data_IF_658740008864
#
_entry.id   IF_658740008864
#
_cell.length_a   1.000
_cell.length_b   1.000
_cell.length_c   1.000
_cell.angle_alpha   90.00
_cell.angle_beta   90.00
_cell.angle_gamma   90.00
#
_symmetry.space_group_name_H-M   'P 1'
#
loop_
_entity.id
_entity.type
_entity.pdbx_description
1 polymer ?
#
# COMPACT_ATOMS: atom_id res chain seq x y z
N UNK A 1 -8.88 19.01 -3.23
CA UNK A 1 -9.65 18.12 -2.52
C UNK A 1 -10.46 16.98 -3.38
N UNK A 2 -10.35 15.87 -3.30
CA UNK A 2 -10.53 15.01 -4.40
C UNK A 2 -12.21 14.21 -3.65
N UNK A 3 -12.73 13.99 -5.05
CA UNK A 3 -13.88 13.54 -4.28
C UNK A 3 -14.21 12.11 -4.98
N UNK A 4 -14.89 11.19 -3.89
CA UNK A 4 -15.34 9.96 -4.15
C UNK A 4 -15.32 9.86 -5.58
N UNK A 5 -14.38 8.71 -5.87
CA UNK A 5 -14.51 7.67 -7.20
C UNK A 5 -15.63 7.17 -7.28
N UNK A 6 -15.56 6.32 -6.22
CA UNK A 6 -16.55 5.18 -5.90
C UNK A 6 -17.31 5.25 -4.47
N UNK A 7 -18.42 4.31 -4.60
CA UNK A 7 -19.34 4.55 -3.48
C UNK A 7 -19.76 2.77 -3.33
N UNK A 8 -19.19 1.86 -2.70
CA UNK A 8 -19.95 1.03 -2.63
C UNK A 8 -20.04 0.52 -1.26
N UNK A 9 -20.58 -0.90 -1.05
CA UNK A 9 -20.83 -0.96 0.74
C UNK A 9 -19.31 -1.49 0.58
N UNK A 10 -19.14 -1.67 2.00
CA UNK A 10 -17.74 -2.32 2.66
C UNK A 10 -18.07 -3.62 1.94
N UNK A 11 -19.31 -4.85 1.83
CA UNK A 11 -19.61 -5.87 1.28
C UNK A 11 -19.42 -5.88 -0.14
N UNK A 12 -19.44 -5.19 -1.09
CA UNK A 12 -19.22 -5.36 -2.45
C UNK A 12 -17.82 -4.78 -2.14
N UNK A 13 -17.37 -3.99 -1.75
CA UNK A 13 -15.87 -3.64 -2.02
C UNK A 13 -14.82 -5.07 -1.59
N UNK A 14 -14.65 -5.48 -0.97
CA UNK A 14 -14.81 -6.82 -0.13
C UNK A 14 -14.75 -7.62 -1.25
N UNK A 15 -16.34 -7.93 -1.81
CA UNK A 15 -16.06 -8.81 -2.82
C UNK A 15 -15.17 -8.53 -4.14
N UNK A 16 -15.38 -7.04 -4.52
CA UNK A 16 -14.21 -6.26 -5.59
C UNK A 16 -12.54 -7.12 -5.52
N UNK A 17 -12.18 -6.68 -4.03
CA UNK A 17 -11.18 -6.33 -4.08
C UNK A 17 -10.39 -8.28 -3.88
N UNK A 18 -11.45 -9.45 -3.71
CA UNK A 18 -10.84 -10.52 -3.71
C UNK A 18 -11.31 -11.04 -5.21
N UNK A 19 -11.62 -10.02 -6.11
CA UNK A 19 -11.73 -11.11 -7.52
C UNK A 19 -10.37 -10.39 -7.71
N UNK A 20 -10.18 -9.25 -8.14
CA UNK A 20 -8.88 -8.40 -7.68
C UNK A 20 -7.20 -8.65 -7.21
N UNK A 21 -7.12 -9.79 -5.89
CA UNK A 21 -6.38 -10.01 -4.78
C UNK A 21 -4.78 -10.30 -5.78
N UNK A 22 -5.29 -11.45 -6.97
CA UNK A 22 -4.16 -11.83 -7.52
C UNK A 22 -3.43 -10.90 -8.65
N UNK A 23 -4.44 -9.91 -9.00
CA UNK A 23 -4.08 -8.91 -9.70
C UNK A 23 -3.32 -7.86 -8.79
N UNK A 24 -3.40 -7.27 -8.01
CA UNK A 24 -2.91 -6.45 -6.67
C UNK A 24 -1.57 -7.11 -6.65
N UNK A 25 -1.79 -8.34 -6.02
CA UNK A 25 -0.12 -8.50 -5.56
C UNK A 25 0.77 -8.67 -6.90
N UNK A 26 0.31 -9.38 -7.91
CA UNK A 26 1.00 -9.27 -9.11
C UNK A 26 1.46 -7.92 -9.46
N UNK A 27 1.24 -6.66 -9.40
CA UNK A 27 1.77 -5.13 -9.41
C UNK A 27 1.90 -4.89 -8.51
N UNK A 28 2.04 -4.98 -7.72
CA UNK A 28 2.58 -5.02 -6.20
C UNK A 28 4.25 -5.40 -6.23
N UNK A 29 4.19 -6.52 -6.73
CA UNK A 29 5.27 -7.46 -7.01
C UNK A 29 6.27 -6.81 -8.19
N UNK A 30 5.54 -6.27 -9.03
CA UNK A 30 6.37 -5.74 -10.59
C UNK A 30 6.94 -4.13 -9.97
N UNK A 31 6.27 -3.85 -8.98
CA UNK A 31 6.28 -2.59 -8.61
C UNK A 31 7.61 -2.41 -7.93
N UNK A 32 7.89 -3.52 -6.91
CA UNK A 32 9.33 -3.94 -6.70
C UNK A 32 10.47 -4.52 -7.03
N UNK A 33 9.88 -4.62 -8.77
CA UNK A 33 10.97 -5.55 -9.54
C UNK A 33 11.29 -6.55 -9.53
N UNK A 34 9.97 -7.22 -8.93
CA UNK A 34 9.76 -8.86 -9.34
C UNK A 34 9.17 -9.09 -10.75
N UNK A 35 10.38 -9.79 -11.31
CA UNK A 35 9.57 -10.02 -12.63
C UNK A 35 8.85 -11.40 -12.80
N UNK A 36 7.59 -10.81 -12.71
CA UNK A 36 6.44 -12.20 -13.16
C UNK A 36 5.00 -11.79 -13.88
N UNK A 37 4.86 -12.80 -14.27
CA UNK A 37 3.86 -12.57 -14.77
C UNK A 37 2.62 -12.52 -14.25
N UNK A 38 1.52 -12.06 -14.23
CA UNK A 38 0.08 -12.49 -13.64
C UNK A 38 -0.47 -14.04 -13.61
N UNK A 39 0.24 -14.69 -14.88
CA UNK A 39 0.03 -16.66 -14.72
C UNK A 39 0.73 -17.13 -13.65
N UNK A 40 1.92 -16.47 -13.07
CA UNK A 40 2.97 -17.10 -12.53
C UNK A 40 2.69 -16.56 -11.08
N UNK A 41 2.06 -15.41 -10.94
CA UNK A 41 1.49 -14.80 -9.82
C UNK A 41 0.31 -15.39 -9.38
N UNK A 42 -0.69 -15.97 -9.80
CA UNK A 42 -1.58 -16.92 -9.98
C UNK A 42 -0.71 -18.42 -9.94
N UNK A 43 0.25 -19.34 -10.28
CA UNK A 43 0.44 -20.50 -9.40
C UNK A 43 1.32 -19.91 -8.12
N UNK A 44 1.82 -19.18 -7.92
CA UNK A 44 2.08 -19.07 -6.69
C UNK A 44 1.38 -18.94 -5.76
N UNK A 45 0.06 -17.79 -5.58
CA UNK A 45 -0.64 -17.85 -5.14
C UNK A 45 -1.55 -18.80 -4.88
N UNK A 46 -1.83 -19.98 -5.63
CA UNK A 46 -1.78 -21.18 -5.91
C UNK A 46 -1.51 -22.32 -4.79
N UNK A 47 -0.07 -21.96 -4.47
CA UNK A 47 1.12 -22.63 -3.76
C UNK A 47 1.67 -23.45 -4.82
N UNK A 48 2.11 -22.75 -6.18
CA UNK A 48 3.17 -23.50 -7.33
C UNK A 48 4.22 -22.93 -6.83
N UNK A 49 5.31 -23.33 -7.42
CA UNK A 49 6.62 -22.84 -7.33
C UNK A 49 7.28 -22.23 -9.19
N UNK A 50 7.93 -21.01 -8.99
CA UNK A 50 7.89 -20.58 -10.35
C UNK A 50 9.27 -20.86 -10.41
N UNK A 51 9.85 -21.66 -11.65
CA UNK A 51 11.04 -22.43 -11.06
C UNK A 51 12.64 -20.91 -11.60
N UNK A 52 12.25 -20.00 -11.91
CA UNK A 52 13.06 -18.88 -12.67
C UNK A 52 13.24 -17.76 -11.35
N UNK A 53 12.17 -18.01 -10.60
CA UNK A 53 12.06 -16.95 -9.48
C UNK A 53 13.45 -17.03 -8.24
N UNK A 54 13.71 -16.44 -7.33
CA UNK A 54 14.56 -16.67 -6.49
C UNK A 54 13.36 -16.89 -5.20
N UNK A 55 14.40 -17.61 -4.11
CA UNK A 55 13.29 -17.91 -2.86
C UNK A 55 12.99 -16.73 -2.30
N UNK A 56 13.45 -16.05 -2.08
CA UNK A 56 13.02 -14.61 -1.53
C UNK A 56 12.01 -13.46 -2.12
N UNK A 57 12.04 -13.37 -3.54
CA UNK A 57 10.79 -13.17 -4.55
C UNK A 57 9.59 -14.31 -4.24
N UNK A 58 9.61 -15.29 -4.31
CA UNK A 58 8.50 -16.55 -4.06
C UNK A 58 7.99 -15.98 -2.63
N UNK A 59 9.14 -15.80 -1.78
CA UNK A 59 8.40 -15.32 -0.28
C UNK A 59 7.76 -13.55 -0.19
N UNK A 60 8.30 -12.86 -1.17
CA UNK A 60 7.87 -11.83 -0.89
C UNK A 60 6.54 -11.49 -1.49
N UNK A 61 5.97 -12.50 -2.87
CA UNK A 61 4.78 -12.76 -3.37
C UNK A 61 3.41 -13.45 -2.41
N UNK A 62 4.23 -14.44 -1.74
CA UNK A 62 3.50 -15.20 -0.56
C UNK A 62 3.16 -14.12 0.72
N UNK A 63 4.07 -13.16 0.83
CA UNK A 63 4.00 -12.17 2.10
C UNK A 63 2.88 -11.35 1.61
N UNK A 64 3.09 -10.91 0.34
CA UNK A 64 1.64 -10.05 -0.11
C UNK A 64 0.14 -10.72 -0.24
N UNK A 65 0.19 -12.10 -0.75
CA UNK A 65 -1.13 -13.04 -0.15
C UNK A 65 -0.92 -13.02 1.03
N UNK A 66 -0.55 -12.99 2.25
CA UNK A 66 -0.76 -13.39 3.94
C UNK A 66 -1.73 -11.90 4.23
N UNK A 67 -0.60 -10.68 3.91
CA UNK A 67 -0.92 -9.13 3.81
C UNK A 67 -2.67 -8.82 3.44
N UNK A 68 -2.69 -8.88 2.25
CA UNK A 68 -3.94 -9.00 2.05
C UNK A 68 -4.86 -9.73 2.25
N UNK A 69 -4.79 -11.22 3.21
CA UNK A 69 -5.60 -12.21 3.69
C UNK A 69 -5.80 -11.02 4.61
N UNK A 70 -4.98 -10.72 5.63
CA UNK A 70 -5.27 -9.94 6.86
C UNK A 70 -5.80 -8.87 6.99
N UNK A 71 -5.92 -8.06 5.66
CA UNK A 71 -6.31 -6.81 5.59
C UNK A 71 -7.73 -6.64 4.97
N UNK A 72 -8.33 -7.95 4.60
CA UNK A 72 -9.76 -8.55 4.16
C UNK A 72 -10.57 -9.03 5.52
N UNK A 73 -9.64 -9.60 5.98
CA UNK A 73 -10.18 -10.47 7.29
C UNK A 73 -10.26 -9.35 8.74
N UNK A 74 -9.35 -8.30 8.28
CA UNK A 74 -9.77 -7.13 9.79
C UNK A 74 -10.46 -6.05 9.37
N UNK A 75 -11.31 -6.52 8.32
CA UNK A 75 -11.93 -5.06 7.76
C UNK A 75 -12.62 -4.16 8.81
N UNK A 76 -13.15 -4.58 9.58
CA UNK A 76 -13.73 -3.87 10.57
C UNK A 76 -12.74 -3.28 11.73
N UNK A 77 -11.38 -3.64 11.81
CA UNK A 77 -10.49 -3.11 12.83
C UNK A 77 -10.46 -1.56 12.21
N UNK A 78 -9.93 -0.98 13.62
CA UNK A 78 -9.85 0.79 13.73
C UNK A 78 -8.01 0.67 12.99
N UNK A 79 -7.96 1.42 12.44
CA UNK A 79 -6.53 1.76 12.22
C UNK A 79 -5.36 2.43 13.80
N UNK A 80 -4.41 1.67 14.07
CA UNK A 80 -3.53 1.82 14.84
C UNK A 80 -2.11 1.71 14.68
N UNK A 81 -1.41 2.02 15.65
CA UNK A 81 0.00 1.89 14.97
C UNK A 81 0.37 0.14 14.96
N UNK A 82 -0.32 -0.87 15.58
CA UNK A 82 -0.08 -1.76 16.15
C UNK A 82 -0.72 -2.61 14.70
N UNK A 83 -1.80 -2.10 14.20
CA UNK A 83 -2.18 -2.50 13.09
C UNK A 83 -1.27 -2.63 11.72
N UNK A 84 -0.83 -0.91 11.62
CA UNK A 84 -0.36 -1.03 10.68
C UNK A 84 1.43 -1.87 11.13
N UNK A 85 2.07 -2.00 12.05
CA UNK A 85 3.29 -3.00 12.63
C UNK A 85 2.74 -4.00 12.19
N UNK A 86 1.59 -5.08 12.07
CA UNK A 86 0.73 -6.06 12.17
C UNK A 86 0.74 -6.29 10.27
N UNK A 87 0.50 -5.51 9.29
CA UNK A 87 0.52 -5.32 8.18
C UNK A 87 2.19 -5.86 7.63
N UNK A 88 3.15 -4.71 8.26
CA UNK A 88 4.11 -4.89 8.07
C UNK A 88 5.31 -6.38 8.19
N UNK A 89 4.11 -7.00 9.33
CA UNK A 89 5.33 -8.30 10.04
C UNK A 89 4.80 -9.48 8.84
N UNK A 90 3.33 -9.03 7.87
CA UNK A 90 3.08 -9.94 7.27
C UNK A 90 3.88 -9.48 5.46
N UNK A 91 3.97 -8.39 5.22
CA UNK A 91 4.91 -8.09 4.02
C UNK A 91 6.61 -8.17 4.15
N UNK A 92 7.19 -8.13 5.40
CA UNK A 92 8.46 -8.31 6.14
C UNK A 92 9.00 -10.00 5.84
N UNK A 93 8.21 -10.57 6.22
CA UNK A 93 8.46 -11.72 7.13
C UNK A 93 9.14 -13.18 5.86
N UNK A 94 10.23 -13.06 6.59
CA UNK A 94 11.73 -13.89 6.43
C UNK A 94 12.32 -12.88 4.85
N UNK A 95 11.86 -11.90 4.62
CA UNK A 95 12.74 -10.62 4.41
C UNK A 95 13.17 -9.63 4.23
N UNK A 96 12.94 -9.29 6.01
CA UNK A 96 12.89 -7.68 6.48
C UNK A 96 13.43 -8.16 7.43
N UNK A 97 14.50 -7.15 8.33
CA UNK A 97 14.73 -7.35 9.00
C UNK A 97 14.00 -6.77 10.39
N UNK A 98 14.04 -7.83 11.46
CA UNK A 98 12.43 -7.10 12.18
C UNK A 98 11.50 -6.55 11.63
N UNK A 99 10.92 -7.31 11.06
CA UNK A 99 9.31 -6.98 10.80
C UNK A 99 8.59 -6.72 11.84
N UNK A 100 7.66 -5.54 11.22
CA UNK A 100 6.88 -5.12 12.46
C UNK A 100 7.33 -3.69 13.31
N UNK A 101 8.66 -3.86 13.74
CA UNK A 101 9.28 -3.22 14.18
C UNK A 101 9.64 -1.70 13.46
N UNK A 102 9.56 -0.38 14.44
CA UNK A 102 9.96 0.70 13.88
C UNK A 102 11.32 0.77 13.93
N UNK A 103 11.61 1.14 12.47
CA UNK A 103 13.25 1.32 12.41
C UNK A 103 14.45 1.80 13.51
N UNK A 104 15.34 1.43 13.46
CA UNK A 104 16.25 2.23 14.60
C UNK A 104 18.01 3.05 14.39
N UNK A 105 17.63 2.91 12.85
CA UNK A 105 18.72 3.07 11.91
C UNK A 105 18.38 3.78 10.58
N UNK A 106 19.31 4.93 10.30
CA UNK A 106 19.13 5.93 9.06
C UNK A 106 18.57 4.81 7.91
N UNK A 107 17.66 5.39 6.97
CA UNK A 107 17.84 4.20 5.49
C UNK A 107 18.48 5.28 4.63
N UNK A 108 18.38 4.75 3.35
CA UNK A 108 18.59 5.63 2.16
C UNK A 108 17.81 4.89 0.78
N UNK A 109 17.60 5.79 0.43
CA UNK A 109 16.57 5.12 -0.96
C UNK A 109 17.37 5.30 -2.09
N UNK A 110 17.55 4.83 -3.33
CA UNK A 110 18.04 4.76 -4.33
C UNK A 110 17.22 5.97 -5.46
N UNK A 111 17.99 6.55 -5.77
CA UNK A 111 17.53 7.88 -6.83
C UNK A 111 17.29 9.00 -5.95
N UNK A 112 17.35 9.22 -4.64
CA UNK A 112 17.26 10.71 -4.11
C UNK A 112 18.65 10.46 -3.14
N UNK A 113 18.61 12.15 -2.86
CA UNK A 113 19.48 12.04 -1.46
C UNK A 113 18.59 12.55 -0.25
N UNK A 114 17.18 12.44 -0.82
CA UNK A 114 16.25 12.84 0.59
C UNK A 114 16.68 11.67 1.86
N UNK A 115 16.57 12.02 2.89
CA UNK A 115 16.67 10.78 3.71
C UNK A 115 15.62 11.32 5.08
N UNK A 116 14.56 10.30 5.22
CA UNK A 116 13.53 10.20 6.04
C UNK A 116 14.43 10.72 7.68
N UNK A 117 13.86 11.24 8.41
CA UNK A 117 13.52 11.55 9.98
C UNK A 117 13.52 10.05 10.62
N UNK A 118 14.37 9.71 11.52
CA UNK A 118 13.64 8.51 12.61
C UNK A 118 12.33 8.28 12.75
N UNK A 119 11.58 7.81 12.75
CA UNK A 119 10.29 7.38 13.09
C UNK A 119 10.31 7.70 14.40
N UNK A 120 9.37 8.04 15.22
CA UNK A 120 8.99 7.35 16.59
C UNK A 120 7.67 7.04 16.56
N UNK A 121 6.84 6.33 17.97
CA UNK A 121 5.66 5.58 18.41
C UNK A 121 4.92 7.03 18.40
N UNK A 122 5.45 8.20 18.77
CA UNK A 122 4.33 9.61 18.84
C UNK A 122 4.09 10.18 17.77
N UNK A 123 5.27 10.42 16.48
CA UNK A 123 4.87 10.60 15.38
C UNK A 123 3.60 9.48 14.80
N UNK A 124 4.07 8.38 14.40
CA UNK A 124 3.08 7.21 13.86
C UNK A 124 1.68 7.74 14.64
N UNK A 125 1.29 7.82 15.73
CA UNK A 125 0.19 8.57 16.26
C UNK A 125 -0.58 9.33 16.13
N UNK A 126 0.22 10.24 16.12
CA UNK A 126 0.39 11.96 15.53
C UNK A 126 -0.47 11.84 13.92
N UNK A 127 0.17 11.03 13.42
CA UNK A 127 -0.38 10.95 11.86
C UNK A 127 -1.59 10.01 11.47
N UNK A 128 -1.80 9.41 12.34
CA UNK A 128 -2.58 7.96 12.42
C UNK A 128 -4.18 9.23 13.06
N UNK A 129 -3.93 10.02 14.72
CA UNK A 129 -4.90 11.09 14.76
C UNK A 129 -5.40 11.83 13.94
N UNK A 130 -4.55 12.50 13.18
CA UNK A 130 -4.70 13.67 11.64
C UNK A 130 -5.46 12.81 10.55
N UNK A 131 -5.13 11.94 10.72
CA UNK A 131 -5.98 10.40 9.66
C UNK A 131 -7.27 10.33 10.11
N UNK A 132 -7.45 10.07 11.18
CA UNK A 132 -8.43 10.03 12.07
C UNK A 132 -9.81 10.96 12.28
N UNK A 133 -8.88 12.48 12.33
CA UNK A 133 -9.82 13.16 12.93
C UNK A 133 -10.24 13.61 11.39
N UNK A 134 -9.50 13.76 10.25
CA UNK A 134 -9.98 14.48 9.04
C UNK A 134 -11.14 12.98 8.29
N UNK A 135 -11.21 12.14 8.35
CA UNK A 135 -11.85 11.22 8.06
C UNK A 135 -13.39 11.30 7.66
N UNK A 136 -13.71 12.32 6.68
CA UNK A 136 -15.04 12.78 6.89
C UNK A 136 -15.66 12.39 4.98
N UNK A 137 -16.27 13.63 4.74
CA UNK A 137 -17.13 13.64 3.24
C UNK A 137 -16.47 13.31 1.70
N UNK A 138 -14.69 12.93 2.24
CA UNK A 138 -14.31 12.96 1.17
C UNK A 138 -12.91 11.92 1.86
N UNK A 139 -13.62 10.77 1.45
CA UNK A 139 -13.03 9.35 2.60
C UNK A 139 -11.67 9.41 1.60
N UNK A 140 -12.04 9.35 0.38
CA UNK A 140 -10.81 9.30 -0.82
C UNK A 140 -9.39 10.10 -0.75
N UNK A 141 -9.79 11.38 -0.69
CA UNK A 141 -8.80 12.03 -0.39
C UNK A 141 -7.81 12.00 0.86
N UNK A 142 -8.57 11.78 1.80
CA UNK A 142 -8.24 11.58 3.23
C UNK A 142 -7.02 10.67 2.88
N UNK A 143 -7.87 9.30 2.67
CA UNK A 143 -6.83 8.28 2.56
C UNK A 143 -5.73 7.99 2.19
N UNK A 144 -5.85 9.11 0.69
CA UNK A 144 -4.94 9.12 -0.31
C UNK A 144 -3.59 9.57 0.06
N UNK A 145 -4.18 11.05 1.09
CA UNK A 145 -2.92 11.61 1.79
C UNK A 145 -2.27 11.06 3.06
N UNK A 146 -3.47 10.58 3.64
CA UNK A 146 -2.64 9.72 4.77
C UNK A 146 -1.33 8.65 4.33
N UNK A 147 -1.99 7.81 3.13
CA UNK A 147 -1.01 6.97 2.46
C UNK A 147 0.34 7.34 1.84
N UNK A 148 0.01 8.22 1.88
CA UNK A 148 1.55 9.70 0.96
C UNK A 148 2.40 9.92 2.18
N UNK A 149 1.85 10.55 3.08
CA UNK A 149 2.43 10.77 4.52
C UNK A 149 3.42 9.44 4.51
N UNK A 150 2.47 8.70 5.25
CA UNK A 150 2.95 7.15 5.66
C UNK A 150 4.14 6.52 4.88
N UNK A 151 3.81 6.83 3.47
CA UNK A 151 5.39 6.09 2.43
C UNK A 151 6.12 7.31 2.77
N UNK A 152 6.00 8.72 2.93
CA UNK A 152 7.52 9.49 3.52
C UNK A 152 7.95 9.27 4.92
N UNK A 153 6.91 8.99 5.87
CA UNK A 153 7.66 8.58 6.78
C UNK A 153 8.95 7.92 7.20
N UNK A 154 8.76 6.40 5.79
CA UNK A 154 9.88 5.65 5.99
C UNK A 154 10.00 5.10 7.49
N UNK A 155 8.65 4.40 7.79
CA UNK A 155 8.50 3.70 9.35
C UNK A 155 9.46 2.16 9.76
N UNK A 156 9.83 2.03 8.39
CA UNK A 156 10.31 0.28 8.82
C UNK A 156 11.93 0.19 8.06
N UNK A 157 12.54 -0.56 8.39
CA UNK A 157 13.71 -0.83 7.24
C UNK A 157 13.63 -1.07 5.97
N UNK A 158 12.46 -1.90 5.40
CA UNK A 158 11.89 -2.20 4.38
C UNK A 158 10.58 -2.04 4.34
N UNK A 159 9.77 -2.39 2.80
CA UNK A 159 8.37 -2.77 2.60
C UNK A 159 7.53 -1.47 3.15
N UNK A 160 7.89 -0.13 3.31
CA UNK A 160 7.33 0.98 3.14
C UNK A 160 6.08 1.00 2.17
N UNK A 161 6.48 0.91 0.68
CA UNK A 161 5.85 0.94 -0.03
C UNK A 161 4.60 0.11 0.04
N UNK A 162 4.98 -0.96 0.04
CA UNK A 162 3.95 -2.10 0.22
C UNK A 162 2.75 -2.02 1.38
N UNK A 163 3.34 -2.11 2.56
CA UNK A 163 2.47 -1.87 3.59
C UNK A 163 1.61 -0.12 3.66
N UNK A 164 2.12 1.03 3.39
CA UNK A 164 1.05 2.23 3.20
C UNK A 164 0.33 1.79 2.33
N UNK A 165 0.60 0.68 0.79
CA UNK A 165 -0.89 0.62 0.34
C UNK A 165 -1.77 -0.41 0.63
N UNK A 166 -1.08 -0.95 1.75
CA UNK A 166 -2.16 -2.37 2.17
C UNK A 166 -2.65 -1.38 3.27
N UNK A 167 -2.63 -0.72 3.63
CA UNK A 167 -3.20 0.20 4.82
C UNK A 167 -4.15 1.21 4.06
N UNK A 168 -3.67 1.73 3.16
CA UNK A 168 -4.73 2.51 2.08
C UNK A 168 -6.10 1.43 1.80
N UNK A 169 -5.77 0.25 1.17
CA UNK A 169 -6.50 -0.18 0.95
C UNK A 169 -7.77 -1.20 2.00
N UNK A 170 -6.79 -1.39 2.79
CA UNK A 170 -7.96 -1.54 4.01
C UNK A 170 -9.12 -0.40 4.20
N UNK A 171 -8.59 1.28 4.37
CA UNK A 171 -9.66 1.93 4.51
C UNK A 171 -9.96 2.30 3.29
N UNK A 172 -9.75 2.16 2.36
CA UNK A 172 -10.68 2.38 1.00
C UNK A 172 -11.70 0.99 1.28
N UNK A 173 -11.37 -0.10 1.01
CA UNK A 173 -12.32 -1.05 1.26
C UNK A 173 -13.29 -1.06 2.47
N UNK A 174 -12.83 -0.42 3.21
CA UNK A 174 -13.59 -0.28 4.64
C UNK A 174 -14.85 0.37 4.22
N UNK A 175 -14.39 1.90 3.71
CA UNK A 175 -15.25 3.25 3.61
C UNK A 175 -16.15 2.77 2.01
N UNK A 176 -16.07 1.66 1.17
CA UNK A 176 -16.28 1.51 -0.14
C UNK A 176 -15.67 2.56 -1.51
N UNK A 177 -14.93 2.74 -1.02
CA UNK A 177 -13.99 3.38 -2.27
C UNK A 177 -12.97 2.92 -2.99
N UNK A 178 -12.99 1.47 -3.42
CA UNK A 178 -12.55 0.94 -4.37
C UNK A 178 -11.04 0.43 -3.70
N UNK A 179 -10.31 -0.07 -4.44
CA UNK A 179 -8.49 -0.54 -4.67
C UNK A 179 -8.02 0.40 -4.67
N UNK A 180 -6.47 -0.35 -4.68
CA UNK A 180 -5.53 0.98 -5.27
C UNK A 180 -4.15 -0.16 -5.79
N UNK A 181 -3.84 -0.17 -6.26
CA UNK A 181 -2.92 -0.70 -6.98
C UNK A 181 -1.74 0.44 -8.72
N UNK A 182 -0.49 0.19 -8.62
CA UNK A 182 0.34 0.60 -9.41
C UNK A 182 0.41 -0.62 -10.52
N UNK A 183 -0.29 0.16 -12.27
CA UNK A 183 0.26 -0.51 -12.74
C UNK A 183 1.49 -0.87 -13.21
N UNK A 184 2.24 -1.78 -14.60
CA UNK A 184 3.55 -2.13 -14.39
C UNK A 184 4.16 -0.20 -15.42
N UNK A 185 2.88 -0.07 -16.33
CA UNK A 185 2.90 0.96 -17.27
C UNK A 185 2.67 2.24 -16.61
N UNK A 186 2.63 2.11 -15.18
CA UNK A 186 2.67 3.34 -14.68
C UNK A 186 3.50 3.09 -13.53
N UNK A 187 4.16 2.23 -13.44
CA UNK A 187 5.99 2.16 -12.33
C UNK A 187 6.87 3.16 -12.07
N UNK A 188 6.78 3.62 -13.64
CA UNK A 188 8.18 4.86 -13.83
C UNK A 188 7.90 6.02 -13.35
N UNK A 189 6.34 6.20 -14.03
CA UNK A 189 5.71 7.66 -13.79
C UNK A 189 5.51 7.70 -11.99
N UNK A 190 4.75 6.69 -11.14
CA UNK A 190 4.75 6.21 -10.37
C UNK A 190 5.85 7.26 -9.40
N UNK A 191 7.16 6.15 -9.58
CA UNK A 191 8.58 6.18 -8.76
C UNK A 191 9.51 7.73 -9.00
N UNK A 192 8.81 8.18 -10.09
CA UNK A 192 9.21 9.89 -10.33
C UNK A 192 8.92 10.56 -9.58
N UNK A 193 7.27 10.32 -9.24
CA UNK A 193 6.60 11.24 -8.46
C UNK A 193 6.70 11.38 -7.35
N UNK A 194 6.78 10.00 -6.67
CA UNK A 194 6.57 9.69 -5.16
C UNK A 194 8.59 10.21 -4.76
N UNK A 195 9.69 10.06 -5.42
CA UNK A 195 11.32 10.88 -4.97
C UNK A 195 10.95 12.39 -5.05
N UNK A 196 10.00 13.07 -6.35
CA UNK A 196 10.04 14.09 -5.96
C UNK A 196 8.84 14.79 -5.20
N UNK A 197 7.75 14.15 -4.96
CA UNK A 197 7.36 14.24 -3.76
C UNK A 197 7.99 14.57 -2.31
N UNK A 198 9.28 13.26 -2.08
CA UNK A 198 9.69 13.09 -1.22
C UNK A 198 11.05 14.11 -0.88
N UNK A 199 11.38 14.58 -2.17
CA UNK A 199 12.54 15.89 -2.32
C UNK A 199 11.99 17.42 -2.27
N UNK A 200 10.18 17.31 -1.89
CA UNK A 200 9.37 18.53 -1.67
C UNK A 200 9.27 19.07 -3.32
N UNK A 201 9.77 18.52 -4.16
CA UNK A 201 9.56 19.49 -5.54
C UNK A 201 8.26 19.16 -5.95
N UNK A 202 7.62 18.01 -5.68
CA UNK A 202 6.24 18.15 -6.26
C UNK A 202 5.25 18.19 -5.23
N UNK A 203 4.17 18.49 -4.79
CA UNK A 203 3.63 18.90 -4.21
C UNK A 203 2.32 16.92 -3.49
N UNK A 204 1.75 17.30 -2.49
CA UNK A 204 1.16 15.57 -2.25
C UNK A 204 -0.22 15.99 -2.99
N UNK A 205 -1.03 17.05 -3.30
CA UNK A 205 -1.94 17.17 -4.11
C UNK A 205 -1.68 16.50 -5.52
N UNK A 206 -0.27 16.84 -6.16
CA UNK A 206 -0.16 16.68 -7.73
C UNK A 206 0.14 14.60 -7.21
N UNK A 207 0.64 14.30 -6.74
CA UNK A 207 0.92 12.58 -6.73
C UNK A 207 -0.21 11.98 -5.99
N UNK A 208 -1.02 12.48 -5.26
CA UNK A 208 -2.40 12.20 -5.04
C UNK A 208 -3.55 12.63 -6.50
N UNK A 209 -3.57 13.16 -7.43
CA UNK A 209 -4.40 13.35 -8.52
C UNK A 209 -3.74 12.49 -9.39
N UNK A 210 -2.35 11.86 -9.52
CA UNK A 210 -1.97 11.04 -10.22
C UNK A 210 -2.76 9.68 -9.71
N UNK A 211 -2.37 8.77 -8.48
CA UNK A 211 -3.05 7.93 -7.70
C UNK A 211 -4.59 7.66 -7.80
N UNK A 212 -5.46 8.79 -8.09
CA UNK A 212 -6.28 8.51 -8.24
C UNK A 212 -7.16 8.39 -9.45
N UNK A 213 -6.32 8.99 -10.32
CA UNK A 213 -6.56 9.28 -11.75
C UNK A 213 -6.89 7.61 -12.46
N UNK A 214 -5.01 7.31 -12.33
CA UNK A 214 -4.54 6.05 -12.64
C UNK A 214 -4.40 4.79 -11.94
N UNK A 215 -4.82 4.73 -10.51
CA UNK A 215 -4.42 3.92 -10.08
C UNK A 215 -5.59 3.38 -9.27
N UNK A 216 -6.37 3.92 -8.77
CA UNK A 216 -7.60 3.55 -7.90
C UNK A 216 -8.79 3.15 -8.82
N UNK A 217 -8.98 2.04 -8.36
CA UNK A 217 -10.08 0.77 -9.33
C UNK A 217 -11.24 0.76 -8.22
N UNK A 218 -12.47 0.10 -9.19
CA UNK A 218 -13.47 -0.16 -8.45
C UNK A 218 -14.88 -0.24 -9.39
N UNK A 219 -15.81 0.05 -8.78
CA UNK A 219 -17.45 -0.29 -9.52
C UNK A 219 -18.21 0.48 -8.86
N UNK A 220 -18.63 1.27 -10.17
CA UNK A 220 -20.01 2.09 -9.48
C UNK A 220 -21.39 1.56 -8.96
N UNK A 221 -21.93 1.42 -8.02
CA UNK A 221 -23.05 0.75 -7.39
C UNK A 221 -23.93 1.35 -8.96
N UNK A 222 -24.67 0.17 -9.25
CA UNK A 222 -26.15 0.78 -10.18
C UNK A 222 -27.01 0.73 -9.28
N UNK A 223 -27.43 2.19 -9.13
CA UNK A 223 -28.54 2.81 -8.69
C UNK A 223 -29.85 2.10 -9.39
#
# INVERSE_FOLDING_TARGET
MLKDKYNMTTEENVLYAKRNIVDSIWKSANLEGISVTFSEAQAIYDGANVGHLRIDEIQAINNLKHAWRFVIYSINTSIDLKFIQSIHAFVGSNIVEQPGELRKYDVSMGGTKWKPELPTAEKMNSLIEEYQSSLSTNATDTILTFMCKLMKMQTFNDGNKRTSMLVANHELIKNGKGILSIADEDRIEFGTRLIKYYENEESIEELKQFLYKKCLDGVNSNT
#
